data_IF_538374907510
#
_entry.id   IF_538374907510
#
_cell.length_a   1.000
_cell.length_b   1.000
_cell.length_c   1.000
_cell.angle_alpha   90.00
_cell.angle_beta   90.00
_cell.angle_gamma   90.00
#
_symmetry.space_group_name_H-M   'P 1'
#
loop_
_entity.id
_entity.type
_entity.pdbx_description
1 polymer ?
#
# COMPACT_ATOMS: atom_id res chain seq x y z
N UNK A 1 2.97 2.62 16.48
CA UNK A 1 2.64 3.48 15.56
C UNK A 1 1.89 2.65 14.19
N UNK A 2 0.65 2.75 13.93
CA UNK A 2 0.00 2.23 13.05
C UNK A 2 0.02 2.81 11.14
N UNK A 3 0.58 1.87 10.65
CA UNK A 3 0.82 2.63 9.82
C UNK A 3 -0.58 2.31 8.57
N UNK A 4 -1.18 2.98 7.70
CA UNK A 4 -2.33 2.95 7.07
C UNK A 4 -1.91 3.41 5.94
N UNK A 5 -1.78 1.74 4.91
CA UNK A 5 -1.51 1.75 3.10
C UNK A 5 -3.16 2.26 2.37
N UNK A 6 -2.52 3.35 1.23
CA UNK A 6 -3.85 3.56 0.43
C UNK A 6 -4.02 2.81 -0.69
N UNK A 7 -2.51 2.01 -0.61
CA UNK A 7 -2.51 0.91 -2.37
C UNK A 7 -1.44 -0.59 -1.38
N UNK A 8 -1.77 -2.11 -2.15
CA UNK A 8 -1.03 -2.71 -1.95
C UNK A 8 -0.66 -3.21 -3.28
N UNK A 9 0.34 -3.77 -3.60
CA UNK A 9 0.83 -4.56 -4.92
C UNK A 9 1.62 -5.73 -4.68
N UNK A 10 1.28 -6.81 -5.41
CA UNK A 10 2.44 -7.91 -5.17
C UNK A 10 3.51 -7.84 -6.36
N UNK A 11 4.60 -7.86 -6.52
CA UNK A 11 6.34 -7.95 -6.88
C UNK A 11 7.00 -8.60 -6.40
N UNK A 12 7.81 -9.87 -7.23
CA UNK A 12 9.26 -10.49 -7.24
C UNK A 12 8.95 -11.54 -5.54
N UNK A 13 7.81 -11.71 -5.51
CA UNK A 13 7.56 -12.20 -3.73
C UNK A 13 7.34 -11.89 -2.50
N UNK A 14 7.27 -9.96 -3.09
CA UNK A 14 7.09 -9.45 -2.04
C UNK A 14 5.72 -8.69 -1.87
N UNK A 15 5.37 -8.00 -0.75
CA UNK A 15 4.20 -7.47 -0.49
C UNK A 15 4.93 -5.75 -0.19
N UNK A 16 4.41 -4.76 -1.36
CA UNK A 16 4.43 -3.87 -1.38
C UNK A 16 3.43 -2.92 -1.27
N UNK A 17 3.40 -1.76 0.06
CA UNK A 17 2.45 -1.41 0.35
C UNK A 17 3.06 -0.13 0.35
N UNK A 18 2.02 1.16 -0.45
CA UNK A 18 2.48 2.60 -0.89
C UNK A 18 1.08 3.49 -0.33
N UNK A 19 1.52 4.27 -0.55
CA UNK A 19 0.73 5.66 0.59
C UNK A 19 0.65 6.89 -0.84
N UNK A 20 -0.48 6.98 -1.01
CA UNK A 20 -0.79 8.29 -1.89
C UNK A 20 -0.47 9.60 -1.26
N UNK A 21 0.53 10.18 -1.43
CA UNK A 21 1.04 11.91 -1.23
C UNK A 21 0.96 12.68 -2.70
N UNK A 22 0.92 13.59 -2.41
CA UNK A 22 1.42 15.20 -2.75
C UNK A 22 2.72 16.01 -2.28
N UNK A 23 3.58 15.47 -3.23
CA UNK A 23 5.03 15.93 -2.70
C UNK A 23 6.04 16.77 -3.93
N UNK A 24 6.76 17.79 -3.11
CA UNK A 24 7.13 18.94 -4.21
C UNK A 24 8.37 17.90 -5.22
N UNK A 25 8.91 18.75 -6.01
CA UNK A 25 9.82 17.66 -6.80
C UNK A 25 11.40 18.24 -5.86
N UNK A 26 11.56 18.63 -4.75
CA UNK A 26 12.76 18.37 -3.96
C UNK A 26 12.08 17.12 -2.72
N UNK A 27 10.76 17.27 -2.53
CA UNK A 27 10.62 15.76 -1.48
C UNK A 27 10.36 14.67 -2.09
N UNK A 28 10.09 14.89 -3.41
CA UNK A 28 10.44 13.15 -4.28
C UNK A 28 11.67 12.59 -4.90
N UNK A 29 12.91 13.74 -4.34
CA UNK A 29 14.07 13.32 -4.89
C UNK A 29 14.91 12.47 -3.35
N UNK A 30 13.89 12.36 -2.26
CA UNK A 30 13.87 11.74 -1.37
C UNK A 30 13.34 10.45 -1.16
N UNK A 31 12.43 10.14 -1.64
CA UNK A 31 11.73 9.03 -1.55
C UNK A 31 11.49 7.94 -2.89
N UNK A 32 11.29 6.60 -2.61
CA UNK A 32 11.41 5.87 -3.53
C UNK A 32 9.98 5.76 -4.30
N UNK A 33 9.28 6.11 -5.60
CA UNK A 33 8.54 6.33 -5.97
C UNK A 33 7.85 4.92 -6.93
N UNK A 34 7.34 4.18 -6.66
CA UNK A 34 6.18 2.94 -7.36
C UNK A 34 5.72 3.27 -8.52
N UNK A 35 4.72 4.45 -7.96
CA UNK A 35 3.92 4.09 -9.03
C UNK A 35 3.62 6.00 -9.71
N UNK A 36 3.23 6.58 -10.80
CA UNK A 36 2.50 8.11 -10.93
C UNK A 36 0.74 7.76 -11.20
N UNK A 37 0.22 7.60 -10.38
CA UNK A 37 -1.80 7.40 -10.48
C UNK A 37 -2.09 8.65 -11.10
N UNK A 38 -1.75 9.87 -11.23
CA UNK A 38 -2.46 10.45 -11.74
C UNK A 38 -1.72 11.40 -12.76
N UNK A 39 -2.17 12.52 -13.83
CA UNK A 39 -1.49 13.05 -14.50
C UNK A 39 -1.46 13.81 -14.12
N UNK A 40 -1.67 14.88 -13.14
CA UNK A 40 -1.23 15.31 -11.79
C UNK A 40 0.53 15.37 -11.88
N UNK A 41 1.10 16.74 -11.91
CA UNK A 41 2.52 17.01 -11.29
C UNK A 41 2.07 16.75 -9.64
N UNK A 42 3.00 15.93 -9.42
CA UNK A 42 3.11 16.34 -7.78
C UNK A 42 2.24 15.25 -6.74
N UNK A 43 1.15 14.06 -7.91
CA UNK A 43 0.57 13.49 -7.00
C UNK A 43 1.06 12.05 -7.48
N UNK A 44 1.79 10.77 -6.67
CA UNK A 44 3.00 9.83 -6.26
C UNK A 44 2.17 8.62 -5.63
N UNK A 45 3.24 7.50 -6.22
CA UNK A 45 2.81 6.63 -4.65
C UNK A 45 4.19 6.15 -4.46
N UNK A 46 4.43 6.43 -2.92
CA UNK A 46 5.52 6.11 -2.54
C UNK A 46 5.43 4.97 -1.46
N UNK A 47 6.59 4.41 -1.87
CA UNK A 47 6.77 2.46 -0.88
C UNK A 47 7.08 2.96 0.03
N UNK A 48 5.91 2.53 1.23
CA UNK A 48 6.32 2.67 2.83
C UNK A 48 6.84 1.42 3.62
N UNK A 49 6.68 0.30 2.57
CA UNK A 49 7.00 -1.16 3.35
C UNK A 49 6.71 -1.88 2.13
N UNK A 50 8.00 -2.68 2.14
CA UNK A 50 8.42 -4.05 1.45
C UNK A 50 8.92 -5.27 2.42
N UNK A 51 8.18 -6.18 1.90
CA UNK A 51 7.72 -7.45 3.22
C UNK A 51 7.46 -8.90 2.02
N UNK A 52 8.45 -9.72 2.45
CA UNK A 52 9.03 -10.84 2.01
C UNK A 52 7.30 -11.46 2.04
N UNK A 53 7.19 -12.56 1.28
CA UNK A 53 5.69 -13.19 1.13
C UNK A 53 5.92 -14.14 1.98
N UNK A 54 6.93 -14.86 2.59
CA UNK A 54 7.18 -15.58 3.35
C UNK A 54 7.13 -15.18 5.20
N UNK A 55 7.19 -13.64 5.10
CA UNK A 55 7.06 -12.75 6.22
C UNK A 55 5.66 -12.70 7.17
N UNK A 56 4.43 -12.97 5.68
CA UNK A 56 3.20 -12.77 5.50
C UNK A 56 2.13 -13.93 6.29
N UNK A 57 1.82 -13.57 7.67
CA UNK A 57 0.79 -14.72 7.51
C UNK A 57 -0.69 -14.40 7.07
N UNK A 58 -1.36 -15.23 6.23
CA UNK A 58 -2.21 -14.98 5.31
C UNK A 58 -3.22 -15.44 6.59
N UNK A 59 -3.92 -13.76 7.22
CA UNK A 59 -5.52 -14.48 8.11
C UNK A 59 -6.25 -14.68 6.69
N UNK A 60 -7.06 -15.63 6.61
CA UNK A 60 -8.59 -15.74 5.79
C UNK A 60 -9.43 -15.46 7.09
N UNK A 61 -10.17 -14.54 7.07
CA UNK A 61 -11.36 -13.78 7.19
C UNK A 61 -12.33 -14.91 7.06
N UNK A 62 -12.73 -15.42 8.02
CA UNK A 62 -13.85 -16.54 8.05
C UNK A 62 -15.02 -15.95 7.73
N UNK A 63 -16.71 -16.31 7.53
CA UNK A 63 -17.80 -15.44 7.11
C UNK A 63 -18.06 -14.74 8.47
N UNK A 64 -18.25 -13.37 8.06
CA UNK A 64 -18.73 -12.83 8.97
C UNK A 64 -20.08 -13.25 9.57
N UNK A 65 -20.49 -14.00 10.56
CA UNK A 65 -21.76 -14.04 10.83
C UNK A 65 -22.89 -13.27 10.83
N UNK A 66 -22.96 -12.41 9.81
CA UNK A 66 -24.09 -11.51 9.76
C UNK A 66 -25.89 -12.08 9.04
N UNK A 67 -25.61 -13.50 9.18
CA UNK A 67 -26.96 -14.34 9.13
C UNK A 67 -27.63 -14.90 10.94
N UNK A 68 -27.96 -13.18 11.66
CA UNK A 68 -29.26 -13.56 12.00
C UNK A 68 -30.36 -12.90 11.32
N UNK A 69 -31.28 -14.12 10.91
CA UNK A 69 -32.94 -14.30 10.85
C UNK A 69 -33.47 -12.71 11.26
N UNK A 70 -34.01 -12.36 10.00
CA UNK A 70 -35.91 -11.83 10.20
C UNK A 70 -36.56 -12.64 9.06
#
# INVERSE_FOLDING_TARGET
MELWADAYSVQDGHYLFGILVDASPEELSEVTVTSWPSPKPGRVEILVAKIPASEVVQVESGPTDGQRSR
#
